data_IF_047793093830
#
_entry.id   IF_047793093830
#
_cell.length_a   1.000
_cell.length_b   1.000
_cell.length_c   1.000
_cell.angle_alpha   90.00
_cell.angle_beta   90.00
_cell.angle_gamma   90.00
#
_symmetry.space_group_name_H-M   'P 1'
#
loop_
_entity.id
_entity.type
_entity.pdbx_description
1 polymer ?
#
# COMPACT_ATOMS: atom_id res chain seq x y z
N UNK A 1 -0.29 19.78 6.41
CA UNK A 1 -0.82 18.78 7.05
C UNK A 1 -1.39 17.44 5.37
N UNK A 2 0.20 16.75 4.96
CA UNK A 2 -0.80 16.00 4.52
C UNK A 2 -1.97 14.72 4.70
N UNK A 3 -1.88 14.01 3.80
CA UNK A 3 -2.85 12.87 3.93
C UNK A 3 -2.89 11.74 5.28
N UNK A 4 -1.32 11.55 5.41
CA UNK A 4 -0.92 10.42 6.21
C UNK A 4 -0.94 11.23 7.33
N UNK A 5 -0.12 12.45 7.68
CA UNK A 5 -0.32 13.43 8.74
C UNK A 5 -1.67 13.18 9.63
N UNK A 6 -2.73 13.84 8.73
CA UNK A 6 -3.59 13.74 9.57
C UNK A 6 -4.41 12.55 9.81
N UNK A 7 -3.86 10.84 9.52
CA UNK A 7 -4.27 9.86 9.77
C UNK A 7 -4.08 9.72 11.03
N UNK A 8 -2.34 9.43 11.17
CA UNK A 8 -1.66 9.30 12.20
C UNK A 8 -2.26 10.29 13.56
N UNK A 9 -1.81 11.82 13.07
CA UNK A 9 -2.83 12.55 13.82
C UNK A 9 -3.77 11.81 14.73
N UNK A 10 -5.20 11.57 14.10
CA UNK A 10 -5.99 10.81 14.04
C UNK A 10 -6.21 9.71 15.17
N UNK A 11 -4.78 8.90 14.81
CA UNK A 11 -4.93 7.84 15.41
C UNK A 11 -3.84 7.99 16.61
N UNK A 12 -3.13 8.84 17.30
CA UNK A 12 -2.47 9.58 18.42
C UNK A 12 -2.88 8.81 19.94
N UNK A 13 -4.52 8.60 20.05
CA UNK A 13 -5.10 8.32 21.11
C UNK A 13 -5.32 6.81 20.81
N UNK A 14 -4.69 6.01 20.26
CA UNK A 14 -5.07 4.72 19.68
C UNK A 14 -4.96 3.62 21.12
N UNK A 15 -6.04 3.19 22.00
CA UNK A 15 -6.08 2.19 23.00
C UNK A 15 -5.49 0.77 22.99
N UNK A 16 -5.24 0.75 21.55
CA UNK A 16 -5.52 -1.11 21.28
C UNK A 16 -3.66 -1.60 21.72
N UNK A 17 -3.48 -2.99 20.94
CA UNK A 17 -2.44 -3.70 21.10
C UNK A 17 -0.95 -2.88 20.28
N UNK A 18 -0.33 -3.12 20.42
CA UNK A 18 0.82 -2.70 19.43
C UNK A 18 0.71 -3.44 18.25
N UNK A 19 0.19 -4.74 18.03
CA UNK A 19 -0.07 -5.80 17.02
C UNK A 19 -0.71 -4.76 16.02
N UNK A 20 -1.53 -4.12 16.38
CA UNK A 20 -2.69 -4.00 15.83
C UNK A 20 -2.57 -2.87 15.00
N UNK A 21 -1.51 -1.83 16.13
CA UNK A 21 -0.87 -0.42 15.63
C UNK A 21 -0.14 -0.87 14.19
N UNK A 22 0.48 -1.81 14.86
CA UNK A 22 1.50 -2.14 13.46
C UNK A 22 0.72 -2.47 12.19
N UNK A 23 -0.22 -3.44 12.14
CA UNK A 23 -0.71 -3.95 10.99
C UNK A 23 -2.23 -2.86 10.37
N UNK A 24 -1.95 -1.23 11.86
CA UNK A 24 -2.73 -0.61 10.87
C UNK A 24 -1.39 0.95 10.37
N UNK A 25 -0.29 0.52 11.08
CA UNK A 25 0.73 1.51 9.87
C UNK A 25 0.92 0.75 8.93
N UNK A 26 1.06 -0.37 8.79
CA UNK A 26 1.74 -1.40 7.35
C UNK A 26 0.04 -1.29 6.49
N UNK A 27 -0.88 -1.01 6.73
CA UNK A 27 -2.20 -0.70 5.88
C UNK A 27 -2.27 0.69 5.23
N UNK A 28 -1.84 1.22 6.08
CA UNK A 28 -1.61 2.77 5.80
C UNK A 28 -0.30 3.04 4.51
N UNK A 29 0.93 2.21 4.85
CA UNK A 29 2.03 2.28 4.50
C UNK A 29 1.64 1.41 2.87
N UNK A 30 0.95 1.00 2.79
CA UNK A 30 0.53 -0.15 1.39
C UNK A 30 -0.17 1.07 0.73
N UNK A 31 -1.26 1.46 1.57
CA UNK A 31 -1.95 2.66 0.52
C UNK A 31 -1.18 3.70 -0.28
N UNK A 32 -0.58 4.34 0.47
CA UNK A 32 0.18 5.24 0.55
C UNK A 32 0.79 5.02 -0.79
N UNK A 33 1.82 3.59 -0.46
CA UNK A 33 2.46 2.99 -2.13
C UNK A 33 1.46 3.06 -3.08
N UNK A 34 0.45 2.30 -2.69
CA UNK A 34 -0.47 1.41 -4.20
C UNK A 34 -1.23 2.99 -4.57
N UNK A 35 -1.81 3.96 -3.89
CA UNK A 35 -2.80 5.29 -4.21
C UNK A 35 -2.11 5.46 -5.74
N UNK A 36 -1.24 5.91 -6.31
CA UNK A 36 -0.86 6.67 -7.80
C UNK A 36 -1.08 5.87 -9.09
N UNK A 37 -1.14 4.56 -8.31
CA UNK A 37 -1.46 3.59 -9.73
C UNK A 37 -3.10 3.00 -9.26
N UNK A 38 -3.73 3.48 -8.44
CA UNK A 38 -5.10 3.31 -8.84
C UNK A 38 -5.52 4.12 -10.07
N UNK A 39 -6.22 3.12 -10.66
CA UNK A 39 -6.77 4.61 -11.95
C UNK A 39 -7.70 5.28 -11.83
N UNK A 40 -8.52 5.61 -10.93
CA UNK A 40 -9.04 6.84 -10.31
C UNK A 40 -8.01 7.71 -9.84
N UNK A 41 -6.63 7.76 -9.58
CA UNK A 41 -6.02 8.60 -9.35
C UNK A 41 -5.32 9.30 -10.74
N UNK A 42 -4.88 8.30 -11.58
CA UNK A 42 -4.35 8.44 -12.45
C UNK A 42 -3.08 9.17 -12.25
N UNK A 43 -2.42 9.00 -11.84
CA UNK A 43 -0.83 9.10 -11.36
C UNK A 43 -0.08 8.66 -12.29
N UNK A 44 0.10 7.48 -12.30
CA UNK A 44 0.99 6.71 -12.61
C UNK A 44 0.45 6.05 -14.13
N UNK A 45 1.62 6.54 -14.57
CA UNK A 45 1.48 6.83 -16.50
C UNK A 45 2.41 5.30 -16.75
N UNK A 46 3.82 5.24 -16.18
CA UNK A 46 4.26 4.33 -16.96
C UNK A 46 4.08 2.68 -16.05
N UNK A 47 4.04 3.31 -15.01
CA UNK A 47 3.94 1.13 -14.01
C UNK A 47 2.59 1.67 -13.68
N UNK A 48 1.97 0.16 -13.37
CA UNK A 48 1.17 -0.67 -13.12
C UNK A 48 1.05 -0.55 -11.44
N UNK A 49 2.24 -1.02 -11.00
CA UNK A 49 2.11 -1.32 -9.43
C UNK A 49 3.67 -0.62 -8.66
N UNK A 50 3.96 -0.21 -7.72
CA UNK A 50 4.70 -0.40 -7.02
C UNK A 50 5.99 -1.36 -7.31
N UNK A 51 5.64 -2.37 -6.87
CA UNK A 51 6.25 -3.60 -7.38
C UNK A 51 6.63 -3.88 -8.59
N UNK A 52 5.71 -3.44 -9.47
CA UNK A 52 6.48 -3.43 -11.04
C UNK A 52 7.70 -2.79 -11.20
N UNK A 53 7.21 -1.10 -10.48
CA UNK A 53 8.29 -0.19 -10.45
C UNK A 53 9.71 -1.05 -10.29
N UNK A 54 9.64 -1.68 -9.21
CA UNK A 54 10.81 -2.20 -8.22
C UNK A 54 11.58 -3.48 -8.71
N UNK A 55 10.46 -4.67 -8.89
CA UNK A 55 10.76 -6.02 -9.65
C UNK A 55 11.17 -6.04 -11.13
N UNK A 56 10.20 -4.79 -11.77
CA UNK A 56 10.57 -5.28 -13.28
C UNK A 56 9.49 -6.24 -13.86
N UNK A 57 8.95 -6.75 -13.11
CA UNK A 57 7.56 -7.49 -13.29
C UNK A 57 6.19 -7.01 -12.46
N UNK A 58 5.05 -7.29 -13.54
CA UNK A 58 3.48 -7.21 -12.49
C UNK A 58 2.94 -8.70 -12.00
N UNK A 59 2.83 -8.67 -11.14
CA UNK A 59 1.82 -10.16 -10.88
C UNK A 59 0.84 -10.24 -11.54
N UNK A 60 -0.36 -8.65 -11.76
CA UNK A 60 -1.62 -8.68 -12.71
C UNK A 60 -1.21 -7.68 -13.49
N UNK A 61 -2.47 -7.78 -14.43
CA UNK A 61 -2.82 -6.36 -14.43
C UNK A 61 -4.12 -5.43 -13.99
N UNK A 62 -4.90 -5.95 -12.75
CA UNK A 62 -5.43 -5.20 -11.92
C UNK A 62 -4.33 -4.96 -11.10
N UNK A 63 -5.10 -3.53 -10.44
CA UNK A 63 -3.40 -2.44 -9.47
C UNK A 63 -4.13 -2.89 -8.01
N UNK A 64 -5.18 -3.75 -8.18
CA UNK A 64 -5.96 -4.04 -6.97
C UNK A 64 -5.26 -5.52 -6.20
N UNK A 65 -5.05 -6.52 -7.37
CA UNK A 65 -4.91 -7.53 -7.34
C UNK A 65 -3.26 -7.50 -6.90
N UNK A 66 -2.59 -6.40 -7.77
CA UNK A 66 -0.77 -6.29 -7.28
C UNK A 66 -0.91 -6.06 -5.49
N UNK A 67 -1.73 -5.39 -4.98
CA UNK A 67 -1.52 -4.64 -3.99
C UNK A 67 -1.80 -5.77 -2.81
N UNK A 68 -2.98 -6.88 -3.31
CA UNK A 68 -3.37 -7.85 -2.70
C UNK A 68 -1.91 -8.71 -2.19
N UNK A 69 -1.71 -9.10 -3.34
CA UNK A 69 -0.50 -9.86 -3.35
C UNK A 69 0.84 -9.52 -2.53
N UNK A 70 1.24 -8.16 -2.79
CA UNK A 70 2.10 -7.39 -2.13
C UNK A 70 1.91 -7.64 -0.26
N UNK A 71 0.46 -7.26 -0.16
CA UNK A 71 0.24 -7.15 1.08
C UNK A 71 0.46 -8.74 1.62
N UNK A 72 0.09 -10.07 0.74
CA UNK A 72 0.01 -11.36 1.48
C UNK A 72 1.27 -12.01 2.50
N UNK A 73 2.47 -11.40 2.27
CA UNK A 73 3.18 -11.82 2.78
C UNK A 73 3.91 -12.68 2.33
N UNK A 74 3.58 -13.55 1.18
CA UNK A 74 3.53 -14.28 0.41
C UNK A 74 4.83 -14.13 -1.13
N UNK A 75 5.31 -13.08 -1.16
CA UNK A 75 6.08 -12.47 -2.14
C UNK A 75 7.30 -12.63 -2.91
N UNK A 76 7.60 -14.18 -2.06
CA UNK A 76 8.75 -14.95 -2.70
C UNK A 76 8.46 -15.87 -3.57
N UNK A 77 8.60 -15.84 -5.38
CA UNK A 77 8.28 -17.00 -5.62
C UNK A 77 9.45 -17.89 -5.51
N UNK A 78 8.58 -19.42 -5.32
CA UNK A 78 9.15 -20.91 -5.16
C UNK A 78 9.88 -20.61 -6.77
#
# INVERSE_FOLDING_TARGET
MDHLDRRFYSAHYFHGHLMTAELAVRAEALLVNFLPYCPRAAIAKQYRAPAHKLNGFVYHDNWLHNLLISASMGGCPQ
#
